data_IF_922772567654
#
_entry.id   IF_922772567654
#
_cell.length_a   1.000
_cell.length_b   1.000
_cell.length_c   1.000
_cell.angle_alpha   90.00
_cell.angle_beta   90.00
_cell.angle_gamma   90.00
#
_symmetry.space_group_name_H-M   'P 1'
#
loop_
_entity.id
_entity.type
_entity.pdbx_description
1 polymer ?
#
# COMPACT_ATOMS: atom_id res chain seq x y z
N UNK A 1 6.46 -0.79 0.37
CA UNK A 1 5.54 -0.67 1.87
C UNK A 1 4.23 -0.25 1.88
N UNK A 2 4.06 0.40 2.92
CA UNK A 2 2.31 0.35 2.80
C UNK A 2 1.79 1.16 1.93
N UNK A 3 0.59 0.87 1.19
CA UNK A 3 0.25 1.91 0.30
C UNK A 3 -1.10 3.19 1.06
N UNK A 4 -0.89 4.42 0.40
CA UNK A 4 -1.85 5.24 1.22
C UNK A 4 -2.67 5.59 0.37
N UNK A 5 -3.98 6.10 1.03
CA UNK A 5 -5.47 6.27 0.52
C UNK A 5 -4.75 8.13 -0.54
N UNK A 6 -6.09 8.33 -1.32
CA UNK A 6 -5.62 9.96 -1.79
C UNK A 6 -5.34 11.12 -0.54
N UNK A 7 -6.36 10.51 0.81
CA UNK A 7 -5.78 11.67 1.80
C UNK A 7 -4.65 11.05 2.91
N UNK A 8 -3.53 9.98 1.97
CA UNK A 8 -2.80 10.09 2.77
C UNK A 8 -2.16 9.06 3.81
N UNK A 9 -3.62 8.21 3.84
CA UNK A 9 -3.75 7.57 5.47
C UNK A 9 -3.48 5.59 4.65
N UNK A 10 -2.99 4.69 5.42
CA UNK A 10 -3.25 3.24 4.88
C UNK A 10 -4.22 2.67 4.26
N UNK A 11 -4.25 1.80 3.54
CA UNK A 11 -5.15 1.32 2.84
C UNK A 11 -6.20 0.18 4.00
N UNK A 12 -6.86 0.25 4.43
CA UNK A 12 -7.25 -0.70 5.28
C UNK A 12 -7.31 -2.06 4.26
N UNK A 13 -6.99 -3.15 4.95
CA UNK A 13 -7.13 -4.34 3.92
C UNK A 13 -7.79 -5.50 5.43
N UNK A 14 -8.67 -6.15 5.81
CA UNK A 14 -9.77 -6.59 6.31
C UNK A 14 -9.66 -8.28 5.91
N UNK A 15 -9.50 -8.65 4.52
CA UNK A 15 -9.38 -10.26 4.24
C UNK A 15 -8.61 -10.56 2.74
N UNK A 16 -9.19 -9.02 1.78
CA UNK A 16 -8.37 -9.49 0.45
C UNK A 16 -6.91 -9.42 0.18
N UNK A 17 -6.34 -9.70 -0.18
CA UNK A 17 -5.13 -9.86 0.03
C UNK A 17 -5.28 -9.81 -2.01
N UNK A 18 -5.69 -10.25 -2.97
CA UNK A 18 -5.64 -9.24 -4.02
C UNK A 18 -6.20 -8.28 -4.80
N UNK A 19 -6.41 -7.85 -3.44
CA UNK A 19 -7.41 -5.99 -3.59
C UNK A 19 -5.81 -5.16 -3.33
N UNK A 20 -5.38 -5.61 -2.80
CA UNK A 20 -3.89 -4.97 -2.31
C UNK A 20 -2.69 -5.18 -3.36
N UNK A 21 -2.53 -6.07 -4.12
CA UNK A 21 -1.79 -6.81 -4.97
C UNK A 21 -2.43 -6.08 -6.68
N UNK A 22 -3.49 -6.07 -6.97
CA UNK A 22 -4.06 -4.88 -7.63
C UNK A 22 -3.89 -3.76 -7.87
N UNK A 23 -3.97 -3.18 -6.78
CA UNK A 23 -3.56 -1.67 -6.44
C UNK A 23 -1.81 -1.16 -6.46
N UNK A 24 -1.00 -2.61 -5.86
CA UNK A 24 0.21 -2.65 -6.15
C UNK A 24 0.58 -2.27 -7.24
N UNK A 25 0.25 -3.45 -8.38
CA UNK A 25 0.50 -3.44 -9.40
C UNK A 25 0.01 -2.07 -10.67
N UNK A 26 -1.08 -1.67 -9.78
CA UNK A 26 -1.58 -0.31 -10.92
C UNK A 26 -0.95 0.95 -10.18
N UNK A 27 0.06 0.64 -9.27
CA UNK A 27 1.05 1.86 -8.79
C UNK A 27 2.52 1.17 -9.22
N UNK A 28 2.67 0.28 -10.04
CA UNK A 28 4.07 0.10 -10.68
C UNK A 28 4.79 -0.76 -9.35
N UNK A 29 4.31 -1.27 -7.90
CA UNK A 29 4.67 -2.27 -7.35
C UNK A 29 4.29 -3.67 -8.27
N UNK A 30 5.50 -4.42 -7.29
CA UNK A 30 5.06 -6.12 -7.95
C UNK A 30 4.47 -7.03 -7.73
N UNK A 31 4.54 -6.35 -5.92
CA UNK A 31 3.64 -7.26 -5.03
C UNK A 31 3.05 -6.91 -3.87
N UNK A 32 1.45 -7.09 -3.87
CA UNK A 32 0.81 -6.73 -3.16
C UNK A 32 0.04 -7.61 -2.38
N UNK A 33 0.19 -7.07 -0.50
CA UNK A 33 -0.82 -8.14 0.64
C UNK A 33 -1.22 -7.36 1.58
N UNK A 34 -1.58 -8.26 1.88
CA UNK A 34 -2.52 -7.41 3.94
C UNK A 34 -1.84 -7.89 4.61
N UNK A 35 -1.09 -6.74 4.82
CA UNK A 35 -0.24 -6.85 6.52
C UNK A 35 -0.51 -5.50 7.44
N UNK A 36 -0.79 -6.35 8.75
CA UNK A 36 -1.06 -5.65 10.25
C UNK A 36 -2.09 -4.58 9.44
N UNK A 37 -3.42 -5.08 9.06
CA UNK A 37 -4.55 -4.81 8.38
C UNK A 37 -4.46 -3.69 7.15
N UNK A 38 -3.56 -3.18 7.28
CA UNK A 38 -3.40 -2.65 5.57
C UNK A 38 -2.47 -3.14 4.46
N UNK A 39 -2.85 -2.54 3.10
CA UNK A 39 -2.13 -3.00 1.79
C UNK A 39 -0.67 -2.57 1.97
N UNK A 40 0.34 -3.70 1.87
CA UNK A 40 1.55 -3.56 1.94
C UNK A 40 1.95 -4.11 0.53
N UNK A 41 3.03 -3.24 -0.12
CA UNK A 41 3.77 -3.47 -1.35
C UNK A 41 4.90 -3.73 -1.13
N UNK A 42 5.37 -4.47 -1.87
CA UNK A 42 7.02 -5.48 -2.08
C UNK A 42 7.38 -5.10 -2.95
N UNK A 43 8.66 -4.63 -2.82
CA UNK A 43 9.30 -3.70 -4.30
C UNK A 43 8.57 -3.05 -5.23
N UNK A 44 7.94 -1.61 -4.52
CA UNK A 44 7.14 -1.10 -4.95
C UNK A 44 8.44 0.51 -4.90
N UNK A 45 8.98 0.86 -6.23
CA UNK A 45 9.80 1.35 -6.94
C UNK A 45 9.69 2.51 -5.81
N UNK A 46 10.85 3.79 -5.60
CA UNK A 46 10.83 5.07 -5.06
C UNK A 46 9.89 5.97 -5.37
N UNK A 47 8.98 5.91 -6.96
CA UNK A 47 8.28 6.88 -7.69
C UNK A 47 6.86 6.39 -6.88
N UNK A 48 6.70 5.41 -5.94
CA UNK A 48 5.08 4.99 -5.59
C UNK A 48 4.97 5.66 -3.94
N UNK A 49 4.00 6.27 -4.12
CA UNK A 49 3.69 7.31 -2.57
C UNK A 49 3.28 5.87 -1.98
N UNK A 50 4.33 5.01 -1.46
CA UNK A 50 4.59 4.56 -0.06
C UNK A 50 4.12 4.84 1.20
N UNK A 51 3.86 4.68 1.87
CA UNK A 51 4.33 5.14 3.39
C UNK A 51 5.06 5.36 3.73
N UNK A 52 5.36 6.56 4.15
CA UNK A 52 6.81 7.27 4.68
C UNK A 52 6.94 7.52 6.09
N UNK A 53 7.09 7.70 7.19
CA UNK A 53 7.16 8.10 8.87
C UNK A 53 6.41 9.60 8.52
N UNK A 54 6.84 10.24 7.40
CA UNK A 54 6.12 12.15 7.06
C UNK A 54 5.17 11.70 6.69
N UNK A 55 4.41 11.21 6.13
CA UNK A 55 3.01 10.92 6.14
C UNK A 55 2.12 10.69 6.18
N UNK A 56 2.54 9.51 7.54
CA UNK A 56 1.65 9.90 9.00
C UNK A 56 0.15 10.65 8.90
N UNK A 57 -0.76 10.88 8.45
CA UNK A 57 -2.36 10.98 8.86
C UNK A 57 -3.16 9.95 9.41
N UNK A 58 -2.72 8.63 8.78
CA UNK A 58 -3.30 7.42 9.38
C UNK A 58 -2.77 6.73 9.35
#
# INVERSE_FOLDING_TARGET
GYLLDKKGCKIVCFVNSEWCNSLCKGKSGKYGYCKALACYCESAPDNVKVWTSGTNTC
#
